data_IF_191947936144
#
_entry.id   IF_191947936144
#
_cell.length_a   1.000
_cell.length_b   1.000
_cell.length_c   1.000
_cell.angle_alpha   90.00
_cell.angle_beta   90.00
_cell.angle_gamma   90.00
#
_symmetry.space_group_name_H-M   'P 1'
#
loop_
_entity.id
_entity.type
_entity.pdbx_description
1 polymer ?
2 polymer ?
3 polymer ?
4 non-polymer ?
5 water ?
#
# COMPACT_ATOMS: atom_id res chain seq x y z
N UNK A 1 -5.18 10.56 -19.73
CA UNK A 1 -4.77 11.94 -20.17
C UNK A 1 -3.48 12.60 -19.59
N UNK A 2 -2.22 12.19 -19.86
CA UNK A 2 -1.72 10.93 -20.49
C UNK A 2 -2.13 9.65 -19.73
N UNK A 3 -1.51 9.33 -18.59
CA UNK A 3 -2.17 8.36 -17.69
C UNK A 3 -3.38 8.99 -16.99
N UNK A 4 -3.21 9.28 -15.70
CA UNK A 4 -4.15 10.32 -15.18
C UNK A 4 -3.56 11.72 -15.04
N UNK A 5 -2.96 12.19 -16.14
CA UNK A 5 -1.78 13.10 -16.10
C UNK A 5 -0.44 12.45 -16.50
N UNK A 6 0.13 11.77 -15.51
CA UNK A 6 1.30 10.84 -15.62
C UNK A 6 1.06 9.35 -16.03
N UNK A 7 1.90 8.69 -16.84
CA UNK A 7 3.00 9.13 -17.74
C UNK A 7 4.40 9.11 -17.22
N UNK A 8 4.53 9.85 -16.13
CA UNK A 8 5.75 9.82 -15.29
C UNK A 8 5.79 8.75 -14.19
N UNK A 9 4.72 8.00 -14.15
CA UNK A 9 4.54 7.09 -13.03
C UNK A 9 5.64 6.11 -12.75
N UNK A 10 5.85 5.90 -11.46
CA UNK A 10 6.72 4.79 -11.06
C UNK A 10 8.19 4.96 -11.25
N UNK A 11 8.58 6.15 -11.69
CA UNK A 11 9.99 6.53 -11.70
C UNK A 11 10.34 7.51 -10.57
N UNK A 12 11.16 7.05 -9.64
CA UNK A 12 11.28 7.92 -8.45
C UNK A 12 12.32 9.04 -8.65
N UNK A 13 11.96 10.29 -8.27
CA UNK A 13 12.91 11.39 -8.45
C UNK A 13 14.30 11.12 -7.94
N UNK A 14 14.40 10.49 -6.75
CA UNK A 14 15.73 10.24 -6.13
C UNK A 14 16.43 8.97 -6.50
N UNK A 15 15.76 8.14 -7.30
CA UNK A 15 16.39 6.86 -7.66
C UNK A 15 16.44 6.64 -9.17
N UNK A 16 15.37 6.14 -9.78
CA UNK A 16 15.41 5.95 -11.24
C UNK A 16 15.78 7.16 -12.09
N UNK A 17 15.19 8.30 -11.77
CA UNK A 17 15.62 9.52 -12.49
C UNK A 17 17.07 10.01 -12.38
N UNK A 18 17.85 9.46 -11.46
CA UNK A 18 19.26 9.80 -11.29
C UNK A 18 20.16 8.62 -11.50
N UNK A 19 19.52 7.54 -11.98
CA UNK A 19 20.19 6.23 -12.11
C UNK A 19 20.90 5.75 -10.85
N UNK A 20 20.20 6.03 -9.73
CA UNK A 20 20.60 5.47 -8.46
C UNK A 20 19.73 4.27 -7.99
N UNK A 21 20.36 3.24 -7.46
CA UNK A 21 19.57 2.12 -6.94
C UNK A 21 19.30 2.22 -5.47
N UNK A 22 18.09 1.80 -5.04
CA UNK A 22 17.98 1.56 -3.60
C UNK A 22 18.64 0.27 -3.10
N UNK A 23 18.74 0.23 -1.78
CA UNK A 23 19.49 -0.81 -1.03
C UNK A 23 19.07 -2.29 -1.28
N UNK A 24 17.79 -2.46 -1.56
CA UNK A 24 17.29 -3.84 -1.72
C UNK A 24 16.60 -4.13 -3.04
N UNK A 25 16.61 -3.15 -3.95
CA UNK A 25 15.80 -3.48 -5.12
C UNK A 25 16.35 -4.62 -5.95
N UNK A 26 17.67 -4.84 -5.88
CA UNK A 26 18.28 -6.03 -6.49
C UNK A 26 17.66 -7.39 -6.12
N UNK A 27 17.24 -7.51 -4.86
CA UNK A 27 16.52 -8.73 -4.42
C UNK A 27 15.22 -9.02 -5.19
N UNK A 28 14.42 -7.97 -5.41
CA UNK A 28 13.24 -8.08 -6.31
C UNK A 28 13.57 -8.58 -7.72
N UNK A 29 14.48 -7.87 -8.40
CA UNK A 29 14.94 -8.16 -9.76
C UNK A 29 15.59 -9.53 -9.96
N UNK A 30 16.37 -9.93 -8.97
CA UNK A 30 16.83 -11.33 -8.91
C UNK A 30 15.82 -12.42 -8.68
N UNK A 31 14.65 -12.08 -8.16
CA UNK A 31 13.65 -13.15 -8.13
C UNK A 31 12.83 -13.29 -9.39
N UNK A 32 12.98 -12.37 -10.34
CA UNK A 32 12.18 -12.48 -11.57
C UNK A 32 12.86 -13.38 -12.61
N UNK A 33 12.92 -14.66 -12.25
CA UNK A 33 13.79 -15.65 -12.92
C UNK A 33 15.18 -15.19 -13.31
N UNK A 34 15.76 -14.50 -12.32
CA UNK A 34 16.93 -13.59 -12.43
C UNK A 34 17.04 -12.63 -13.64
N UNK A 35 16.96 -13.20 -14.85
CA UNK A 35 16.89 -12.37 -16.07
C UNK A 35 17.82 -12.66 -17.24
N UNK A 36 19.05 -12.95 -16.82
CA UNK A 36 20.22 -13.33 -17.62
C UNK A 36 21.33 -13.76 -16.64
N UNK B 1 5.05 -2.98 9.87
CA UNK B 1 5.81 -4.00 9.16
C UNK B 1 6.65 -4.75 10.16
N UNK B 2 6.55 -6.08 10.10
CA UNK B 2 7.32 -7.01 10.96
C UNK B 2 8.52 -7.56 10.24
N UNK B 3 9.68 -7.46 10.91
CA UNK B 3 10.97 -7.85 10.32
C UNK B 3 11.38 -7.10 9.06
N UNK B 4 10.99 -5.84 9.00
CA UNK B 4 11.45 -5.02 7.88
C UNK B 4 12.64 -4.17 8.27
N UNK B 5 12.89 -3.19 7.44
CA UNK B 5 13.91 -2.18 7.82
C UNK B 5 13.48 -0.79 7.47
N UNK B 6 14.31 0.18 7.85
CA UNK B 6 13.91 1.58 7.58
C UNK B 6 13.99 1.95 6.10
N UNK B 7 12.94 2.56 5.61
CA UNK B 7 13.03 2.99 4.24
C UNK B 7 14.08 4.06 4.04
N UNK B 8 14.65 4.09 2.84
CA UNK B 8 15.43 5.28 2.49
C UNK B 8 14.54 6.45 2.20
N UNK B 9 15.14 7.60 2.27
CA UNK B 9 14.37 8.77 1.87
C UNK B 9 14.05 8.81 0.38
N UNK B 10 12.81 9.15 0.08
CA UNK B 10 12.39 9.10 -1.31
C UNK B 10 12.26 7.73 -1.94
N UNK B 11 12.51 6.63 -1.18
CA UNK B 11 12.31 5.23 -1.65
C UNK B 11 10.90 4.86 -2.11
N UNK B 12 9.91 5.47 -1.52
CA UNK B 12 8.50 5.16 -1.81
C UNK B 12 7.64 6.43 -1.88
N UNK B 13 7.87 7.27 -2.91
CA UNK B 13 7.24 8.59 -2.86
C UNK B 13 5.74 8.63 -3.11
N UNK B 14 5.17 7.45 -3.37
CA UNK B 14 3.71 7.27 -3.49
C UNK B 14 2.99 6.89 -2.20
N UNK B 15 3.75 6.57 -1.17
CA UNK B 15 3.12 6.24 0.12
C UNK B 15 2.39 7.39 0.74
N UNK B 16 1.17 7.05 1.09
CA UNK B 16 0.33 8.03 1.75
C UNK B 16 -0.04 7.58 3.18
N UNK B 17 -0.17 8.53 4.10
CA UNK B 17 -0.78 8.22 5.40
C UNK B 17 -2.20 8.69 5.51
N UNK B 18 -3.01 7.74 5.90
CA UNK B 18 -4.39 8.08 6.27
C UNK B 18 -4.50 8.47 7.75
N UNK B 19 -4.97 9.67 7.94
CA UNK B 19 -4.75 10.23 9.26
C UNK B 19 -6.05 10.76 9.77
N UNK B 20 -6.49 10.27 10.92
CA UNK B 20 -7.66 11.02 11.36
C UNK B 20 -7.45 12.16 12.30
N UNK B 21 -8.36 13.05 12.06
CA UNK B 21 -8.17 14.38 12.60
C UNK B 21 -9.04 14.65 13.79
N UNK B 22 -8.76 13.90 14.87
CA UNK B 22 -9.53 13.89 16.15
C UNK B 22 -10.35 12.63 16.52
N UNK B 23 -9.72 11.77 17.36
CA UNK B 23 -8.34 11.99 17.85
C UNK B 23 -7.30 11.83 16.73
N UNK B 24 -6.23 12.60 16.85
CA UNK B 24 -5.13 12.42 15.90
C UNK B 24 -4.56 11.02 15.96
N UNK B 25 -4.94 10.27 14.94
CA UNK B 25 -4.28 8.97 14.77
C UNK B 25 -4.06 8.49 13.31
N UNK B 26 -2.99 7.72 13.12
CA UNK B 26 -2.81 6.91 11.88
C UNK B 26 -3.90 5.88 11.84
N UNK B 27 -4.72 5.93 10.79
CA UNK B 27 -5.66 4.83 10.48
C UNK B 27 -5.08 3.66 9.66
N UNK B 28 -4.41 4.06 8.57
CA UNK B 28 -4.03 3.14 7.49
C UNK B 28 -2.99 3.74 6.57
N UNK B 29 -2.35 2.91 5.80
CA UNK B 29 -1.64 3.43 4.63
C UNK B 29 -2.54 3.63 3.42
N UNK B 30 -1.92 4.14 2.39
CA UNK B 30 -2.63 4.36 1.12
C UNK B 30 -1.58 4.62 0.04
N UNK B 31 -2.04 4.83 -1.19
CA UNK B 31 -1.07 5.23 -2.20
C UNK B 31 -1.53 6.30 -3.21
N UNK B 32 -0.56 7.10 -3.65
CA UNK B 32 -0.85 8.15 -4.63
C UNK B 32 -0.76 7.60 -6.06
N UNK B 33 -1.87 7.62 -6.76
CA UNK B 33 -1.85 7.10 -8.16
C UNK B 33 -2.00 8.21 -9.25
N UNK B 34 -2.33 9.41 -8.82
CA UNK B 34 -2.16 10.55 -9.72
C UNK B 34 -2.02 11.82 -8.92
N UNK B 35 -2.12 13.03 -9.50
CA UNK B 35 -2.11 14.21 -8.62
C UNK B 35 -3.34 14.49 -7.73
N UNK B 36 -4.42 13.78 -8.04
CA UNK B 36 -5.72 13.97 -7.33
C UNK B 36 -6.41 12.75 -6.68
N UNK B 37 -5.82 11.57 -6.87
CA UNK B 37 -6.42 10.28 -6.52
C UNK B 37 -5.52 9.45 -5.64
N UNK B 38 -6.16 9.04 -4.56
CA UNK B 38 -5.52 8.10 -3.64
C UNK B 38 -6.26 6.75 -3.59
N UNK B 39 -5.47 5.69 -3.57
CA UNK B 39 -5.97 4.28 -3.48
C UNK B 39 -5.71 3.65 -2.13
N UNK B 40 -6.77 3.04 -1.57
CA UNK B 40 -6.59 2.42 -0.23
C UNK B 40 -7.46 1.18 -0.12
N UNK B 41 -7.46 0.52 1.01
CA UNK B 41 -8.40 -0.58 1.26
C UNK B 41 -9.75 -0.07 1.76
N UNK B 42 -10.83 -0.63 1.21
CA UNK B 42 -12.17 -0.22 1.70
C UNK B 42 -12.44 -0.36 3.22
N UNK B 43 -11.86 -1.40 3.78
CA UNK B 43 -11.94 -1.64 5.24
C UNK B 43 -11.32 -0.60 6.20
N UNK B 44 -10.35 0.16 5.66
CA UNK B 44 -9.91 1.39 6.30
C UNK B 44 -10.97 2.42 6.54
N UNK B 45 -11.96 2.46 5.66
CA UNK B 45 -13.03 3.47 5.84
C UNK B 45 -14.33 2.94 6.41
N UNK B 46 -14.60 1.72 5.98
CA UNK B 46 -15.92 1.12 6.18
C UNK B 46 -15.83 -0.33 6.68
N UNK B 47 -16.17 -0.46 7.95
CA UNK B 47 -16.25 -1.78 8.52
C UNK B 47 -17.29 -1.92 9.62
N UNK B 48 -18.55 -2.16 9.20
CA UNK B 48 -19.66 -2.26 10.16
C UNK B 48 -19.49 -3.17 11.38
N UNK B 49 -18.94 -4.40 11.29
CA UNK B 49 -18.73 -5.14 12.54
C UNK B 49 -18.14 -4.39 13.73
N UNK B 50 -17.33 -3.38 13.39
CA UNK B 50 -16.61 -2.60 14.42
C UNK B 50 -17.09 -1.19 14.49
N UNK B 51 -18.30 -0.98 13.98
CA UNK B 51 -18.87 0.36 13.73
C UNK B 51 -17.94 1.42 13.16
N UNK B 52 -17.06 0.98 12.26
CA UNK B 52 -16.24 1.93 11.53
C UNK B 52 -16.86 2.37 10.19
N UNK B 53 -16.99 3.68 10.08
CA UNK B 53 -17.67 4.30 8.95
C UNK B 53 -17.23 5.74 8.69
N UNK B 54 -15.99 5.88 8.23
CA UNK B 54 -15.50 7.23 7.93
C UNK B 54 -15.94 7.84 6.64
N UNK B 55 -16.33 9.08 6.81
CA UNK B 55 -16.51 9.95 5.65
C UNK B 55 -15.41 11.01 5.41
N UNK B 56 -15.57 11.76 4.32
CA UNK B 56 -14.48 12.67 3.91
C UNK B 56 -13.95 13.66 4.95
N UNK B 57 -14.93 14.31 5.53
CA UNK B 57 -14.56 15.24 6.58
C UNK B 57 -13.93 14.62 7.83
N UNK B 58 -14.00 13.31 7.96
CA UNK B 58 -13.31 12.72 9.12
C UNK B 58 -11.82 12.55 8.98
N UNK B 59 -11.38 12.73 7.73
CA UNK B 59 -10.02 12.27 7.41
C UNK B 59 -9.09 13.31 6.75
N UNK B 60 -7.81 13.21 7.11
CA UNK B 60 -6.77 13.86 6.29
C UNK B 60 -5.82 12.87 5.63
N UNK B 61 -5.50 13.18 4.39
CA UNK B 61 -4.37 12.46 3.79
C UNK B 61 -2.99 13.14 3.92
N UNK B 62 -1.97 12.41 4.36
CA UNK B 62 -0.67 13.08 4.41
C UNK B 62 0.38 12.45 3.48
N UNK B 63 0.97 13.30 2.61
CA UNK B 63 1.81 12.81 1.51
C UNK B 63 3.24 13.31 1.60
N UNK B 64 4.22 12.47 1.35
CA UNK B 64 5.59 12.95 1.36
C UNK B 64 6.37 12.58 2.59
N UNK B 65 5.74 11.75 3.41
CA UNK B 65 6.29 11.44 4.75
C UNK B 65 7.32 10.36 4.90
N UNK B 66 8.11 10.57 5.95
CA UNK B 66 9.08 9.55 6.32
C UNK B 66 8.95 9.16 7.79
N UNK B 67 9.07 10.18 8.63
CA UNK B 67 8.70 10.07 10.06
C UNK B 67 7.24 9.78 10.28
N UNK B 68 6.96 8.81 11.13
CA UNK B 68 5.57 8.55 11.50
C UNK B 68 4.88 9.68 12.26
N UNK B 69 5.57 10.17 13.30
CA UNK B 69 4.88 11.16 14.16
C UNK B 69 5.16 12.68 14.00
N UNK B 70 6.32 13.03 13.43
CA UNK B 70 6.66 14.43 13.13
C UNK B 70 5.72 15.07 12.11
N UNK B 71 5.31 16.31 12.34
CA UNK B 71 4.91 17.12 11.19
C UNK B 71 6.13 17.57 10.34
N UNK B 72 6.27 16.98 9.14
CA UNK B 72 7.52 17.19 8.38
C UNK B 72 7.51 18.45 7.53
N UNK B 73 7.84 19.52 8.26
CA UNK B 73 7.50 20.90 7.87
C UNK B 73 7.78 21.38 6.48
N UNK B 74 8.95 21.14 5.90
CA UNK B 74 8.81 21.65 4.51
C UNK B 74 8.70 20.56 3.44
N UNK B 75 8.34 19.36 3.86
CA UNK B 75 8.44 18.14 3.05
C UNK B 75 7.07 17.53 2.81
N UNK B 76 6.30 17.26 3.88
CA UNK B 76 5.01 16.63 3.62
C UNK B 76 3.91 17.55 3.14
N UNK B 77 2.95 17.01 2.44
CA UNK B 77 1.77 17.82 2.13
C UNK B 77 0.52 17.19 2.72
N UNK B 78 -0.32 18.02 3.34
CA UNK B 78 -1.56 17.50 3.92
C UNK B 78 -2.72 17.90 3.05
N UNK B 79 -3.56 16.91 2.84
CA UNK B 79 -4.67 17.24 1.95
C UNK B 79 -5.97 16.76 2.49
N UNK B 80 -6.95 17.46 1.99
CA UNK B 80 -8.31 17.12 2.34
C UNK B 80 -9.00 16.40 1.23
N UNK B 81 -10.03 15.69 1.67
CA UNK B 81 -10.72 14.81 0.74
C UNK B 81 -11.93 15.44 0.26
N UNK B 82 -12.17 15.27 -1.02
CA UNK B 82 -13.55 15.62 -1.41
C UNK B 82 -14.56 14.52 -1.59
N UNK B 83 -14.08 13.39 -2.08
CA UNK B 83 -15.00 12.29 -2.24
C UNK B 83 -14.35 10.96 -1.97
N UNK B 84 -15.09 10.15 -1.23
CA UNK B 84 -14.69 8.75 -1.06
C UNK B 84 -15.54 7.84 -1.95
N UNK B 85 -14.85 6.91 -2.59
CA UNK B 85 -15.53 5.87 -3.37
C UNK B 85 -15.18 4.48 -2.93
N UNK B 86 -16.15 3.75 -2.44
CA UNK B 86 -15.87 2.33 -2.13
C UNK B 86 -16.37 1.37 -3.23
N UNK B 87 -15.63 0.30 -3.52
CA UNK B 87 -16.25 -0.66 -4.46
C UNK B 87 -17.68 -1.12 -4.06
N UNK B 88 -18.67 -0.96 -4.95
CA UNK B 88 -20.07 -1.29 -4.59
C UNK B 88 -20.34 -2.77 -4.17
N UNK B 89 -19.41 -3.63 -4.54
CA UNK B 89 -19.45 -5.02 -4.08
C UNK B 89 -18.36 -5.46 -3.14
N UNK B 90 -17.76 -4.50 -2.45
CA UNK B 90 -16.91 -4.89 -1.32
C UNK B 90 -17.65 -5.78 -0.30
N UNK B 91 -17.08 -6.94 0.01
CA UNK B 91 -17.69 -7.90 0.92
C UNK B 91 -17.17 -7.92 2.37
N UNK B 92 -17.66 -6.93 3.12
CA UNK B 92 -17.28 -6.88 4.54
C UNK B 92 -17.99 -7.88 5.43
N UNK B 93 -19.10 -8.44 4.91
CA UNK B 93 -19.81 -9.49 5.70
C UNK B 93 -19.13 -10.80 5.82
N UNK B 94 -18.48 -11.17 4.72
CA UNK B 94 -17.73 -12.42 4.74
C UNK B 94 -16.19 -12.35 4.72
N UNK B 95 -15.61 -11.96 3.60
CA UNK B 95 -14.17 -12.24 3.53
C UNK B 95 -13.26 -11.08 3.10
N UNK B 96 -13.86 -9.87 3.10
CA UNK B 96 -13.20 -8.65 2.55
C UNK B 96 -12.81 -8.74 1.08
N UNK B 97 -13.64 -9.43 0.35
CA UNK B 97 -13.49 -9.46 -1.11
C UNK B 97 -13.81 -8.12 -1.76
N UNK B 98 -12.96 -7.75 -2.72
CA UNK B 98 -13.02 -6.39 -3.29
C UNK B 98 -12.76 -5.28 -2.31
N UNK B 99 -11.69 -5.54 -1.56
CA UNK B 99 -11.25 -4.57 -0.55
C UNK B 99 -10.48 -3.35 -1.14
N UNK B 100 -11.26 -2.47 -1.72
CA UNK B 100 -10.72 -1.33 -2.47
C UNK B 100 -11.61 -0.09 -2.38
N UNK B 101 -10.91 1.04 -2.41
CA UNK B 101 -11.49 2.36 -2.35
C UNK B 101 -10.55 3.39 -2.95
N UNK B 102 -11.22 4.32 -3.60
CA UNK B 102 -10.64 5.53 -4.20
C UNK B 102 -11.02 6.75 -3.45
N UNK B 103 -10.01 7.58 -3.19
CA UNK B 103 -10.29 8.92 -2.65
C UNK B 103 -9.90 10.04 -3.59
N UNK B 104 -10.85 10.94 -3.84
CA UNK B 104 -10.55 12.19 -4.55
C UNK B 104 -10.15 13.33 -3.62
N UNK B 105 -8.98 13.89 -3.92
CA UNK B 105 -8.45 15.01 -3.13
C UNK B 105 -9.08 16.30 -3.52
N UNK B 106 -9.23 17.16 -2.52
CA UNK B 106 -9.94 18.42 -2.78
C UNK B 106 -9.31 19.32 -3.85
N UNK B 107 -7.98 19.25 -3.84
CA UNK B 107 -7.18 19.88 -4.88
C UNK B 107 -5.88 19.13 -5.08
N UNK B 108 -5.34 19.22 -6.28
CA UNK B 108 -4.18 18.37 -6.60
C UNK B 108 -2.91 18.60 -5.76
N UNK B 109 -2.17 17.52 -5.55
CA UNK B 109 -0.87 17.74 -4.91
C UNK B 109 0.18 18.04 -5.94
N UNK B 110 1.13 18.85 -5.48
CA UNK B 110 2.31 18.96 -6.34
C UNK B 110 3.35 17.92 -6.06
N UNK B 111 3.88 17.43 -7.19
CA UNK B 111 5.00 16.48 -7.05
C UNK B 111 6.30 17.15 -6.63
N UNK B 112 7.18 16.31 -6.10
CA UNK B 112 8.48 16.77 -5.59
C UNK B 112 9.40 15.59 -5.56
N UNK B 113 10.55 15.77 -4.98
CA UNK B 113 11.35 14.59 -4.76
C UNK B 113 10.79 13.48 -3.88
N UNK B 114 9.81 13.87 -3.08
CA UNK B 114 9.24 13.04 -2.00
C UNK B 114 7.83 12.52 -2.25
N UNK B 115 7.25 13.12 -3.27
CA UNK B 115 5.86 12.91 -3.68
C UNK B 115 5.82 12.63 -5.17
N UNK B 116 5.45 11.42 -5.51
CA UNK B 116 5.46 11.00 -6.92
C UNK B 116 4.53 9.76 -7.11
N UNK B 117 3.63 9.73 -8.10
CA UNK B 117 2.70 8.59 -8.18
C UNK B 117 3.26 7.26 -8.63
N UNK B 118 2.59 6.21 -8.21
CA UNK B 118 2.96 4.87 -8.72
C UNK B 118 2.11 4.50 -9.95
N UNK B 119 2.62 3.59 -10.74
CA UNK B 119 1.77 3.12 -11.84
C UNK B 119 0.80 2.00 -11.50
N UNK B 120 -0.30 2.01 -12.20
CA UNK B 120 -1.18 0.82 -12.10
C UNK B 120 -0.90 -0.22 -13.16
N UNK B 121 -1.05 -1.55 -12.89
CA UNK B 121 -0.60 -2.48 -13.92
C UNK B 121 -1.62 -2.59 -15.07
N UNK B 122 -1.05 -2.94 -16.20
CA UNK B 122 -1.83 -3.42 -17.33
C UNK B 122 -1.83 -4.93 -17.37
N UNK B 123 -2.67 -5.49 -18.24
CA UNK B 123 -2.66 -6.96 -18.49
C UNK B 123 -1.31 -7.66 -18.61
N UNK B 124 -0.44 -7.14 -19.48
CA UNK B 124 0.83 -7.87 -19.61
C UNK B 124 1.83 -7.68 -18.52
N UNK B 125 1.74 -6.54 -17.85
CA UNK B 125 2.55 -6.41 -16.62
C UNK B 125 2.04 -7.32 -15.53
N UNK B 126 0.73 -7.32 -15.34
CA UNK B 126 0.16 -8.32 -14.42
C UNK B 126 0.51 -9.77 -14.72
N UNK B 127 0.28 -10.13 -15.97
CA UNK B 127 0.59 -11.52 -16.34
C UNK B 127 2.00 -12.01 -16.07
N UNK B 128 2.88 -11.17 -16.52
CA UNK B 128 4.30 -11.47 -16.31
C UNK B 128 4.89 -11.41 -14.92
N UNK B 129 4.38 -10.50 -14.10
CA UNK B 129 5.05 -10.27 -12.83
C UNK B 129 4.38 -10.96 -11.64
N UNK B 130 3.07 -11.13 -11.80
CA UNK B 130 2.37 -11.83 -10.74
C UNK B 130 2.51 -13.36 -10.79
N UNK B 131 3.68 -13.78 -10.40
CA UNK B 131 3.97 -15.20 -10.44
C UNK B 131 4.56 -15.69 -9.14
N UNK B 132 4.17 -16.89 -8.73
CA UNK B 132 4.68 -17.34 -7.43
C UNK B 132 6.17 -17.37 -7.35
N UNK B 133 6.70 -16.89 -6.23
CA UNK B 133 8.18 -16.81 -6.14
C UNK B 133 8.84 -15.44 -6.42
N UNK B 134 8.13 -14.67 -7.22
CA UNK B 134 8.58 -13.30 -7.47
C UNK B 134 8.28 -12.42 -6.29
N UNK B 135 9.26 -11.59 -5.96
CA UNK B 135 9.14 -10.71 -4.80
C UNK B 135 8.55 -9.36 -5.10
N UNK B 136 7.72 -8.94 -4.19
CA UNK B 136 7.25 -7.57 -4.20
C UNK B 136 7.62 -6.85 -2.92
N UNK B 137 7.21 -5.60 -2.82
CA UNK B 137 7.66 -4.81 -1.69
C UNK B 137 6.48 -4.16 -1.06
N UNK B 138 6.51 -4.23 0.28
CA UNK B 138 5.45 -3.61 1.10
C UNK B 138 6.04 -2.58 2.07
N UNK B 139 5.32 -1.50 2.20
CA UNK B 139 5.76 -0.41 3.05
C UNK B 139 4.69 0.09 3.98
N UNK B 140 5.13 0.57 5.14
CA UNK B 140 4.14 1.22 6.00
C UNK B 140 4.61 1.58 7.38
N UNK B 141 3.78 2.24 8.15
CA UNK B 141 4.13 2.73 9.53
C UNK B 141 3.41 1.98 10.67
N UNK B 142 3.01 0.76 10.30
CA UNK B 142 2.27 -0.07 11.24
C UNK B 142 3.16 -0.77 12.18
N UNK B 143 2.49 -1.57 12.97
CA UNK B 143 3.19 -2.18 14.06
C UNK B 143 4.28 -3.06 13.63
N UNK B 144 5.24 -3.02 14.51
CA UNK B 144 6.41 -3.86 14.30
C UNK B 144 6.28 -5.28 14.85
N UNK B 145 5.20 -5.51 15.55
CA UNK B 145 5.06 -6.80 16.19
C UNK B 145 3.62 -7.02 16.52
N UNK B 146 3.25 -8.28 16.64
CA UNK B 146 1.82 -8.56 16.65
C UNK B 146 0.89 -7.81 17.59
N UNK B 147 -0.11 -7.17 16.96
CA UNK B 147 -1.06 -6.31 17.71
C UNK B 147 -2.59 -6.60 17.78
N UNK B 148 -3.11 -7.55 16.97
CA UNK B 148 -4.40 -8.18 17.39
C UNK B 148 -4.18 -9.32 18.41
N UNK B 149 -3.47 -8.84 19.47
CA UNK B 149 -2.55 -9.46 20.47
C UNK B 149 -1.33 -8.55 20.80
N UNK B 150 -1.69 -7.28 21.18
CA UNK B 150 -0.77 -6.12 21.28
C UNK B 150 0.63 -6.25 21.92
N UNK B 151 1.62 -5.92 21.10
CA UNK B 151 2.96 -6.43 21.44
C UNK B 151 4.08 -5.47 21.92
N UNK B 152 5.08 -6.12 22.54
CA UNK B 152 6.38 -5.48 22.86
C UNK B 152 7.58 -5.77 21.89
N UNK B 153 8.81 -5.98 22.35
CA UNK B 153 9.95 -6.06 21.40
C UNK B 153 10.40 -4.81 20.61
N UNK B 154 9.50 -3.79 20.60
CA UNK B 154 9.59 -2.35 20.16
C UNK B 154 8.25 -1.59 19.80
N UNK B 155 7.31 -2.30 19.18
CA UNK B 155 5.97 -1.68 19.05
C UNK B 155 5.61 -0.92 17.77
N UNK B 156 6.05 0.32 17.74
CA UNK B 156 5.80 1.24 16.59
C UNK B 156 7.08 1.90 16.04
N UNK B 157 7.19 2.08 14.69
CA UNK B 157 8.48 2.58 14.18
C UNK B 157 8.55 4.08 14.24
N UNK B 158 9.75 4.60 14.11
CA UNK B 158 9.77 6.07 14.05
C UNK B 158 9.66 6.65 12.66
N UNK B 159 10.09 5.80 11.76
CA UNK B 159 10.22 6.06 10.32
C UNK B 159 9.54 4.97 9.52
N UNK B 160 9.08 5.30 8.32
CA UNK B 160 8.61 4.32 7.32
C UNK B 160 9.43 3.02 7.18
N UNK B 161 8.76 1.88 7.26
CA UNK B 161 9.50 0.61 7.15
C UNK B 161 9.23 -0.13 5.83
N UNK B 162 10.14 -0.96 5.44
CA UNK B 162 10.00 -1.68 4.18
C UNK B 162 10.27 -3.18 4.35
N UNK B 163 9.50 -4.01 3.67
CA UNK B 163 9.89 -5.44 3.52
C UNK B 163 9.62 -5.99 2.10
N UNK B 164 10.50 -6.85 1.60
CA UNK B 164 10.26 -7.55 0.32
C UNK B 164 9.82 -9.01 0.50
N UNK B 165 8.72 -9.34 -0.10
CA UNK B 165 8.14 -10.67 0.16
C UNK B 165 7.82 -11.45 -1.11
N UNK B 166 8.01 -12.76 -1.12
CA UNK B 166 7.58 -13.53 -2.31
C UNK B 166 6.06 -13.74 -2.46
N UNK B 167 5.58 -13.69 -3.70
CA UNK B 167 4.20 -14.16 -3.93
C UNK B 167 4.09 -15.69 -3.75
N UNK B 168 2.99 -16.07 -3.17
CA UNK B 168 2.86 -17.50 -2.93
C UNK B 168 1.82 -18.15 -3.88
N UNK B 169 2.07 -19.37 -4.25
CA UNK B 169 1.06 -20.20 -4.93
C UNK B 169 -0.31 -20.24 -4.31
N UNK B 170 -1.30 -20.06 -5.17
CA UNK B 170 -2.68 -20.12 -4.68
C UNK B 170 -3.15 -21.27 -3.82
N UNK B 171 -2.75 -22.53 -4.10
CA UNK B 171 -3.05 -23.62 -3.18
C UNK B 171 -2.48 -23.47 -1.78
N UNK B 172 -1.24 -23.07 -1.68
CA UNK B 172 -0.75 -22.87 -0.31
C UNK B 172 -1.41 -21.76 0.47
N UNK B 173 -1.76 -20.72 -0.29
CA UNK B 173 -2.63 -19.69 0.27
C UNK B 173 -3.98 -20.17 0.84
N UNK B 174 -4.72 -20.86 -0.03
CA UNK B 174 -6.02 -21.39 0.39
C UNK B 174 -5.97 -22.45 1.50
N UNK B 175 -4.98 -23.32 1.45
CA UNK B 175 -4.68 -24.27 2.53
C UNK B 175 -4.09 -23.77 3.85
N UNK B 176 -3.87 -22.45 3.96
CA UNK B 176 -3.35 -21.86 5.20
C UNK B 176 -4.41 -21.27 6.10
N UNK B 177 -5.61 -21.26 5.55
CA UNK B 177 -6.65 -20.50 6.21
C UNK B 177 -8.00 -21.14 6.07
N UNK B 178 -8.94 -20.83 6.95
CA UNK B 178 -10.34 -21.25 6.77
C UNK B 178 -11.21 -20.29 6.03
N UNK B 179 -10.72 -19.05 5.80
CA UNK B 179 -11.46 -18.02 5.02
C UNK B 179 -11.57 -18.40 3.56
N UNK B 180 -12.74 -18.20 3.02
CA UNK B 180 -12.82 -18.35 1.57
C UNK B 180 -12.06 -17.28 0.71
N UNK B 181 -10.98 -17.75 0.05
CA UNK B 181 -10.12 -16.92 -0.84
C UNK B 181 -10.75 -16.66 -2.24
N UNK B 182 -10.74 -15.40 -2.67
CA UNK B 182 -11.29 -15.21 -4.03
C UNK B 182 -10.19 -14.94 -5.04
N UNK B 183 -10.56 -14.89 -6.31
CA UNK B 183 -9.63 -14.42 -7.37
C UNK B 183 -9.14 -12.94 -7.31
N UNK B 184 -9.93 -12.13 -6.59
CA UNK B 184 -9.56 -10.76 -6.31
C UNK B 184 -8.56 -10.58 -5.17
N UNK B 185 -7.95 -11.66 -4.73
CA UNK B 185 -6.93 -11.63 -3.68
C UNK B 185 -5.73 -12.41 -4.15
N UNK B 186 -4.59 -12.10 -3.59
CA UNK B 186 -3.48 -13.01 -3.71
C UNK B 186 -2.79 -13.03 -2.35
N UNK B 187 -1.94 -14.02 -2.12
CA UNK B 187 -1.14 -13.93 -0.89
C UNK B 187 0.35 -13.88 -1.03
N UNK B 188 0.96 -13.38 0.00
CA UNK B 188 2.42 -13.23 -0.06
C UNK B 188 3.12 -13.47 1.28
N UNK B 189 4.34 -13.93 1.22
CA UNK B 189 5.09 -14.14 2.46
C UNK B 189 5.99 -15.32 2.36
N UNK B 190 6.93 -15.40 3.29
CA UNK B 190 7.80 -16.58 3.27
C UNK B 190 7.19 -17.80 3.93
N UNK B 191 7.55 -18.95 3.39
CA UNK B 191 7.15 -20.25 3.99
C UNK B 191 7.95 -20.66 5.22
N UNK B 192 7.37 -21.48 6.14
CA UNK B 192 8.08 -21.83 7.40
C UNK B 192 9.52 -22.28 7.27
N UNK B 193 9.73 -23.09 6.25
CA UNK B 193 11.08 -23.54 5.94
C UNK B 193 12.15 -22.53 5.42
N UNK B 194 11.70 -21.48 4.70
CA UNK B 194 12.64 -20.71 3.87
C UNK B 194 13.61 -19.83 4.63
N UNK B 195 13.48 -19.82 5.96
CA UNK B 195 14.51 -19.10 6.71
C UNK B 195 14.23 -17.62 6.97
N UNK B 196 13.89 -16.91 5.89
CA UNK B 196 13.47 -15.51 6.01
C UNK B 196 12.05 -15.28 6.57
N UNK B 197 11.87 -14.16 7.28
CA UNK B 197 10.55 -13.68 7.80
C UNK B 197 10.01 -12.34 7.24
N UNK B 198 8.87 -11.97 7.78
CA UNK B 198 8.44 -10.65 7.42
C UNK B 198 7.00 -10.58 7.04
N UNK B 199 6.41 -9.47 7.39
CA UNK B 199 4.99 -9.32 7.09
C UNK B 199 4.53 -7.89 7.28
N UNK B 200 3.41 -7.55 6.69
CA UNK B 200 2.66 -6.43 7.22
C UNK B 200 2.02 -6.74 8.59
N UNK B 201 1.45 -5.72 9.19
CA UNK B 201 0.83 -5.82 10.52
C UNK B 201 -0.17 -4.71 10.68
N UNK B 202 -0.80 -4.60 11.85
CA UNK B 202 -1.77 -3.52 11.97
C UNK B 202 -1.29 -2.05 11.75
N UNK B 203 -2.13 -1.19 11.16
CA UNK B 203 -1.65 0.17 10.80
C UNK B 203 -1.03 0.28 9.40
N UNK B 204 -0.69 -0.88 8.82
CA UNK B 204 -0.20 -1.08 7.44
C UNK B 204 -1.23 -1.31 6.35
N UNK B 205 -2.45 -1.69 6.75
CA UNK B 205 -3.58 -1.93 5.84
C UNK B 205 -3.87 -0.75 4.96
N UNK B 206 -4.27 -1.08 3.74
CA UNK B 206 -4.47 0.03 2.84
C UNK B 206 -3.28 0.43 1.99
N UNK B 207 -2.07 0.07 2.41
CA UNK B 207 -0.89 0.50 1.64
C UNK B 207 -0.50 -0.42 0.49
N UNK B 208 0.53 0.06 -0.24
CA UNK B 208 0.98 -0.61 -1.48
C UNK B 208 1.80 -1.87 -1.36
N UNK B 209 1.44 -2.87 -2.19
CA UNK B 209 2.39 -3.91 -2.56
C UNK B 209 2.87 -3.59 -4.00
N UNK B 210 4.16 -3.34 -4.13
CA UNK B 210 4.63 -2.82 -5.43
C UNK B 210 5.63 -3.74 -6.01
N UNK B 211 5.73 -3.82 -7.33
CA UNK B 211 6.86 -4.57 -7.91
C UNK B 211 7.59 -3.73 -8.94
N UNK B 212 8.84 -3.96 -9.16
CA UNK B 212 9.45 -3.14 -10.23
C UNK B 212 9.54 -3.88 -11.56
N UNK B 213 9.04 -3.28 -12.61
CA UNK B 213 9.20 -4.01 -13.86
C UNK B 213 10.61 -4.07 -14.41
N UNK B 214 11.01 -5.30 -14.75
CA UNK B 214 12.31 -5.48 -15.44
C UNK B 214 12.35 -5.06 -16.96
N UNK B 215 11.21 -4.76 -17.53
CA UNK B 215 11.20 -4.36 -18.92
C UNK B 215 11.29 -2.89 -19.09
N UNK B 216 10.54 -2.18 -18.27
CA UNK B 216 10.70 -0.73 -18.37
C UNK B 216 11.18 0.04 -17.15
N UNK B 217 11.66 -0.66 -16.09
CA UNK B 217 12.15 -0.02 -14.82
C UNK B 217 11.24 0.84 -13.92
N UNK B 218 9.96 0.75 -14.20
CA UNK B 218 8.97 1.43 -13.38
C UNK B 218 8.35 0.57 -12.31
N UNK B 219 7.93 1.26 -11.29
CA UNK B 219 7.25 0.61 -10.16
C UNK B 219 5.80 0.53 -10.37
N UNK B 220 5.26 -0.65 -10.18
CA UNK B 220 3.81 -0.86 -10.41
C UNK B 220 3.13 -1.34 -9.11
N UNK B 221 1.97 -0.77 -8.78
CA UNK B 221 1.24 -1.32 -7.62
C UNK B 221 0.38 -2.55 -7.94
N UNK B 222 0.86 -3.70 -7.49
CA UNK B 222 0.12 -4.96 -7.73
C UNK B 222 -0.89 -5.39 -6.68
N UNK B 223 -0.65 -4.97 -5.43
CA UNK B 223 -1.64 -5.24 -4.39
C UNK B 223 -1.91 -4.11 -3.42
N UNK B 224 -2.97 -4.26 -2.64
CA UNK B 224 -3.24 -3.41 -1.47
C UNK B 224 -3.17 -4.27 -0.23
N UNK B 225 -2.47 -3.83 0.86
CA UNK B 225 -2.52 -4.58 2.13
C UNK B 225 -3.93 -4.72 2.69
N UNK B 226 -4.39 -5.98 2.71
CA UNK B 226 -5.81 -6.19 2.99
C UNK B 226 -6.12 -6.91 4.30
N UNK B 227 -5.64 -8.15 4.40
CA UNK B 227 -5.86 -8.88 5.66
C UNK B 227 -4.85 -9.96 5.91
N UNK B 228 -4.87 -10.48 7.13
CA UNK B 228 -4.00 -11.62 7.40
C UNK B 228 -4.23 -12.13 8.81
N UNK B 229 -3.86 -13.35 9.08
CA UNK B 229 -4.16 -13.80 10.45
C UNK B 229 -2.96 -13.66 11.35
N UNK B 230 -3.07 -12.70 12.25
CA UNK B 230 -1.84 -12.34 12.95
C UNK B 230 -0.82 -11.55 12.13
N UNK B 231 0.37 -11.42 12.65
CA UNK B 231 1.40 -10.76 11.85
C UNK B 231 2.62 -11.61 11.87
N UNK B 232 3.10 -12.02 10.71
CA UNK B 232 4.33 -12.83 10.63
C UNK B 232 4.21 -14.15 11.38
N UNK B 233 3.00 -14.69 11.38
CA UNK B 233 2.90 -15.99 12.06
C UNK B 233 3.25 -17.12 11.17
N UNK B 234 4.05 -18.08 11.68
CA UNK B 234 4.46 -19.19 10.80
C UNK B 234 3.34 -19.97 10.14
N UNK B 235 3.50 -20.25 8.87
CA UNK B 235 2.41 -20.93 8.17
C UNK B 235 1.16 -20.12 7.87
N UNK B 236 1.21 -18.82 8.22
CA UNK B 236 0.22 -17.85 7.77
C UNK B 236 0.81 -16.80 6.78
N UNK B 237 -0.08 -16.26 5.96
CA UNK B 237 0.38 -15.40 4.89
C UNK B 237 -0.40 -14.11 4.89
N UNK B 238 0.22 -13.07 4.36
CA UNK B 238 -0.62 -11.89 4.11
C UNK B 238 -1.47 -11.95 2.84
N UNK B 239 -2.65 -11.40 2.95
CA UNK B 239 -3.52 -11.25 1.77
C UNK B 239 -3.67 -9.79 1.31
N UNK B 240 -3.65 -9.70 -0.01
CA UNK B 240 -3.68 -8.41 -0.71
C UNK B 240 -4.79 -8.34 -1.72
N UNK B 241 -5.43 -7.21 -1.82
CA UNK B 241 -6.34 -7.02 -2.96
C UNK B 241 -5.68 -7.04 -4.33
N UNK B 242 -6.25 -7.77 -5.27
CA UNK B 242 -5.62 -7.87 -6.61
C UNK B 242 -5.93 -6.65 -7.45
N UNK B 243 -4.94 -5.73 -7.58
CA UNK B 243 -5.27 -4.42 -8.18
C UNK B 243 -5.67 -4.51 -9.66
N UNK B 244 -4.92 -5.28 -10.47
CA UNK B 244 -5.37 -5.50 -11.86
C UNK B 244 -6.81 -6.06 -12.09
N UNK B 245 -7.20 -7.07 -11.31
CA UNK B 245 -8.58 -7.56 -11.45
C UNK B 245 -9.63 -6.54 -11.15
N UNK B 246 -9.26 -5.49 -10.44
CA UNK B 246 -10.27 -4.43 -10.16
C UNK B 246 -10.04 -3.09 -10.88
N UNK B 247 -9.12 -3.12 -11.84
CA UNK B 247 -8.79 -1.90 -12.60
C UNK B 247 -9.89 -1.28 -13.46
N UNK B 248 -10.79 -2.11 -14.02
CA UNK B 248 -11.98 -1.49 -14.63
C UNK B 248 -12.86 -0.65 -13.75
N UNK B 249 -13.04 -1.07 -12.51
CA UNK B 249 -13.78 -0.18 -11.63
C UNK B 249 -12.97 1.08 -11.33
N UNK B 250 -11.66 0.91 -11.09
CA UNK B 250 -10.83 2.13 -10.92
C UNK B 250 -10.92 3.14 -12.05
N UNK B 251 -10.72 2.65 -13.27
CA UNK B 251 -10.93 3.49 -14.47
C UNK B 251 -12.31 4.07 -14.65
N UNK B 252 -13.29 3.17 -14.60
CA UNK B 252 -14.66 3.62 -14.50
C UNK B 252 -14.90 4.77 -13.56
N UNK B 253 -14.51 4.61 -12.28
CA UNK B 253 -14.73 5.79 -11.43
C UNK B 253 -13.84 7.03 -11.65
N UNK B 254 -12.59 6.85 -12.08
CA UNK B 254 -11.92 8.13 -12.39
C UNK B 254 -12.20 8.79 -13.77
N UNK B 255 -12.74 7.98 -14.69
CA UNK B 255 -13.46 8.53 -15.86
C UNK B 255 -14.84 9.12 -15.63
N UNK B 256 -15.69 8.47 -14.86
CA UNK B 256 -16.93 9.18 -14.55
C UNK B 256 -16.91 10.55 -13.86
N UNK B 257 -15.99 10.84 -12.93
CA UNK B 257 -15.68 12.28 -12.78
C UNK B 257 -14.29 12.71 -12.32
N UNK B 258 -13.36 12.86 -13.26
CA UNK B 258 -13.64 12.90 -14.73
C UNK B 258 -14.03 14.26 -15.34
N UNK B 259 -13.16 15.20 -15.01
CA UNK B 259 -13.52 16.61 -14.85
C UNK B 259 -12.47 17.52 -15.51
N UNK C 1 0.02 11.00 20.33
CA UNK C 1 1.38 10.55 19.90
C UNK C 1 2.01 11.36 18.72
N UNK C 2 1.11 11.90 17.94
CA UNK C 2 1.54 12.68 16.78
C UNK C 2 1.88 14.12 17.14
N UNK C 3 2.95 14.60 16.54
CA UNK C 3 3.13 16.03 16.58
C UNK C 3 1.98 16.79 15.95
N UNK C 4 1.83 17.94 16.52
CA UNK C 4 0.76 18.86 16.22
C UNK C 4 0.84 19.35 14.78
N UNK C 5 -0.29 19.27 14.10
CA UNK C 5 -0.25 19.82 12.75
C UNK C 5 -0.84 21.25 12.69
N UNK C 6 -0.45 22.05 11.68
CA UNK C 6 -1.16 23.33 11.45
C UNK C 6 -2.70 23.34 11.39
N UNK C 7 -3.23 24.29 12.15
CA UNK C 7 -4.69 24.38 12.22
C UNK C 7 -5.45 24.76 10.95
N UNK C 8 -4.74 25.22 9.93
CA UNK C 8 -5.53 25.25 8.69
C UNK C 8 -5.87 23.89 8.06
N UNK C 10 -7.50 21.41 9.73
CA UNK C 10 -8.67 20.91 10.45
C UNK C 10 -10.00 21.63 10.08
#
# INVERSE_FOLDING_TARGET
TFGSGEADCGLRPLFEKKSLEDKTERELLESYIDGR
IVEGSDAEIGMSPWQVMLFRKSPQELLCGASLISDRWVLTAAHCLLYPPWDKNFTENDLLVRIGKHSRTRYERNIEKISMLEKIYIHPRYNWRENLDRDIALMKLKKPVAFSDYIHPVCLPDRETAASLLQAGYKGRVTGWGNLKETWTANVGKGQPSVLQVVNLPIVERPVCKDSTRIRITDNMFCAGYKPDEGKRGDACEGDSGGPFVMKSPFNNRWYQMGIVSWGEGCDRDGKYGFYTHVFRLKKWIQKVIDQFGE
DFEEIPEEXL
#
